data_IF_256355932701
#
_entry.id   IF_256355932701
#
_cell.length_a   1.000
_cell.length_b   1.000
_cell.length_c   1.000
_cell.angle_alpha   90.00
_cell.angle_beta   90.00
_cell.angle_gamma   90.00
#
_symmetry.space_group_name_H-M   'P 1'
#
loop_
_entity.id
_entity.type
_entity.pdbx_description
1 polymer ?
#
# COMPACT_ATOMS: atom_id res chain seq x y z
N UNK A 1 -25.17 -6.27 2.21
CA UNK A 1 -24.14 -7.15 1.60
C UNK A 1 -23.96 -6.31 0.18
N UNK A 2 -24.46 -4.99 -0.51
CA UNK A 2 -24.25 -4.18 -1.26
C UNK A 2 -23.82 -3.38 -0.69
N UNK A 3 -22.67 -2.29 -1.00
CA UNK A 3 -22.02 -1.38 -0.79
C UNK A 3 -21.42 -0.48 -1.83
N UNK A 4 -21.97 0.48 -2.87
CA UNK A 4 -21.40 0.94 -3.74
C UNK A 4 -19.96 1.46 -4.45
N UNK A 5 -19.35 1.05 -3.10
CA UNK A 5 -18.11 1.51 -2.84
C UNK A 5 -17.26 0.31 -2.83
N UNK A 6 -17.18 -0.27 -3.57
CA UNK A 6 -16.37 -1.72 -3.46
C UNK A 6 -15.95 -2.27 -5.48
N UNK A 7 -14.34 -2.53 -5.37
CA UNK A 7 -14.11 -2.61 -7.05
C UNK A 7 -12.51 -3.17 -6.13
N UNK A 8 -11.32 -3.30 -7.33
CA UNK A 8 -10.33 -3.64 -7.47
C UNK A 8 -9.42 -2.17 -5.98
N UNK A 9 -8.67 -3.30 -5.12
CA UNK A 9 -8.47 -2.53 -3.82
C UNK A 9 -7.45 -1.48 -4.32
N UNK A 10 -6.69 -1.22 -5.48
CA UNK A 10 -5.48 -0.16 -5.72
C UNK A 10 -6.05 1.04 -6.66
N UNK A 11 -7.34 0.66 -6.80
CA UNK A 11 -8.52 1.49 -7.36
C UNK A 11 -9.42 2.71 -6.36
N UNK A 12 -9.98 1.55 -5.82
CA UNK A 12 -10.89 2.14 -4.66
C UNK A 12 -10.10 2.83 -3.22
N UNK A 13 -9.08 2.57 -2.97
CA UNK A 13 -8.04 3.33 -2.20
C UNK A 13 -7.93 4.49 -2.06
N UNK A 14 -7.15 4.93 -3.31
CA UNK A 14 -6.90 6.39 -3.58
C UNK A 14 -8.80 6.87 -4.24
N UNK A 15 -9.47 6.39 -4.80
CA UNK A 15 -10.79 7.11 -4.41
C UNK A 15 -11.38 7.29 -3.77
N UNK A 16 -11.52 6.60 -2.54
CA UNK A 16 -11.93 6.79 -1.24
C UNK A 16 -11.13 7.93 -0.30
N UNK A 17 -9.97 8.19 -0.63
CA UNK A 17 -8.92 8.94 0.04
C UNK A 17 -7.99 8.43 1.12
N UNK A 18 -7.78 6.72 0.91
CA UNK A 18 -6.76 5.94 1.81
C UNK A 18 -5.73 5.98 1.61
N UNK A 19 -5.23 6.47 0.46
CA UNK A 19 -4.04 6.95 -0.08
C UNK A 19 -3.66 7.79 -0.28
N UNK A 20 -2.62 8.73 0.46
CA UNK A 20 -2.42 10.11 0.62
C UNK A 20 -0.60 10.22 0.16
N UNK A 21 -0.28 11.11 -0.04
CA UNK A 21 1.09 11.41 -0.01
C UNK A 21 2.14 11.25 1.23
N UNK A 22 3.08 10.70 1.71
CA UNK A 22 3.77 10.71 2.63
C UNK A 22 3.45 9.45 3.30
N UNK A 23 2.39 8.45 3.46
CA UNK A 23 1.99 7.43 3.93
C UNK A 23 2.98 6.10 3.63
N UNK A 24 3.12 5.36 4.38
CA UNK A 24 3.13 4.08 4.41
C UNK A 24 1.95 2.88 4.36
N UNK A 25 2.35 1.96 2.85
CA UNK A 25 0.90 1.47 3.02
C UNK A 25 1.18 0.14 2.08
N UNK A 26 0.60 -0.92 2.94
CA UNK A 26 1.32 -2.43 2.93
C UNK A 26 -0.21 -2.69 2.96
N UNK A 27 -0.59 -3.99 1.32
CA UNK A 27 -1.45 -5.04 1.49
C UNK A 27 -0.94 -6.46 1.16
N UNK A 28 -1.55 -7.41 1.33
CA UNK A 28 -1.65 -8.60 0.66
C UNK A 28 -1.73 -8.50 -0.43
N UNK A 29 -1.22 -7.78 -1.13
CA UNK A 29 -1.29 -7.81 -3.03
C UNK A 29 -0.05 -7.68 -3.41
N UNK A 30 0.66 -8.15 -4.29
CA UNK A 30 1.81 -7.53 -5.26
C UNK A 30 2.09 -6.44 -5.79
N UNK A 31 0.73 -5.99 -6.11
CA UNK A 31 0.81 -4.54 -6.84
C UNK A 31 0.60 -3.16 -5.85
N UNK A 32 0.61 -3.44 -5.13
CA UNK A 32 0.71 -2.17 -4.05
C UNK A 32 1.07 -1.31 -4.12
N UNK A 33 2.64 -1.41 -5.00
CA UNK A 33 3.21 -0.62 -5.07
C UNK A 33 2.44 0.84 -6.10
N UNK A 34 1.11 0.26 -7.12
CA UNK A 34 0.58 1.39 -7.39
C UNK A 34 0.14 2.44 -6.67
N UNK A 35 -0.07 2.51 -4.97
CA UNK A 35 -0.12 3.67 -4.58
C UNK A 35 1.31 4.29 -4.82
N UNK A 36 2.43 4.24 -5.11
CA UNK A 36 3.76 5.08 -4.87
C UNK A 36 3.38 6.31 -5.75
N UNK A 37 2.92 5.75 -6.79
CA UNK A 37 2.09 7.46 -7.86
C UNK A 37 1.74 8.19 -6.89
N UNK A 38 1.42 8.30 -5.30
CA UNK A 38 0.59 9.04 -5.39
C UNK A 38 2.06 9.89 -3.82
N UNK A 39 2.97 9.39 -4.19
CA UNK A 39 4.04 9.78 -3.07
C UNK A 39 4.13 9.16 -2.02
N UNK A 40 3.13 7.61 -1.70
CA UNK A 40 3.47 6.92 -0.33
C UNK A 40 4.52 6.04 -0.91
N UNK A 41 5.32 4.97 0.55
CA UNK A 41 5.86 4.08 0.89
C UNK A 41 5.06 3.16 1.24
N UNK A 42 4.70 1.99 -0.68
CA UNK A 42 4.04 1.20 -0.51
C UNK A 42 4.47 -0.08 -1.67
N UNK A 43 4.00 -1.09 -0.72
CA UNK A 43 4.76 -2.62 -1.08
C UNK A 43 4.06 -3.74 -0.56
N UNK A 44 3.57 -4.89 -1.83
CA UNK A 44 3.20 -6.10 -0.67
C UNK A 44 3.76 -6.60 -0.19
N UNK A 45 3.08 -7.48 1.02
CA UNK A 45 3.47 -8.24 2.12
C UNK A 45 2.91 -9.56 2.39
N UNK A 46 3.12 -10.62 2.71
CA UNK A 46 2.35 -11.78 3.09
C UNK A 46 1.64 -12.35 4.10
N UNK A 47 1.08 -12.78 4.08
CA UNK A 47 -0.39 -12.93 4.78
C UNK A 47 0.32 -12.79 6.51
N UNK A 48 1.46 -13.17 6.92
CA UNK A 48 1.49 -13.44 7.86
C UNK A 48 2.12 -11.59 8.12
N UNK A 49 2.61 -11.59 7.50
CA UNK A 49 3.16 -9.88 8.26
C UNK A 49 1.82 -9.21 8.08
N UNK A 50 0.97 -9.18 7.26
CA UNK A 50 -0.49 -8.46 7.26
C UNK A 50 -0.85 -8.77 8.56
N UNK A 51 -0.75 -10.11 9.09
CA UNK A 51 -1.57 -10.40 10.72
C UNK A 51 -0.56 -9.31 11.52
N UNK A 52 0.69 -9.72 11.71
CA UNK A 52 1.59 -9.19 12.17
C UNK A 52 1.42 -6.96 12.19
N UNK A 53 1.08 -6.73 10.99
CA UNK A 53 0.57 -5.39 10.92
C UNK A 53 -0.65 -4.86 11.14
N UNK A 54 -1.69 -5.52 11.00
CA UNK A 54 -3.00 -5.29 11.92
C UNK A 54 -2.79 -5.32 13.19
N UNK A 55 -1.82 -6.30 13.86
CA UNK A 55 -1.66 -6.33 15.09
C UNK A 55 -0.84 -4.94 16.09
N UNK A 56 0.05 -4.88 15.54
CA UNK A 56 1.57 -3.84 15.95
C UNK A 56 1.35 -2.46 15.36
N UNK A 57 0.70 -2.33 14.15
CA UNK A 57 0.71 -0.66 13.29
C UNK A 57 2.49 -0.74 12.85
N UNK A 58 3.13 -1.93 12.84
CA UNK A 58 4.51 -1.99 12.83
C UNK A 58 5.28 -2.98 11.45
N UNK A 59 6.57 -2.76 10.63
CA UNK A 59 6.63 -3.57 10.00
C UNK A 59 8.14 -3.81 9.97
N UNK A 60 8.95 -4.94 10.60
CA UNK A 60 10.59 -4.73 10.32
C UNK A 60 10.63 -4.64 8.54
N UNK A 61 11.41 -3.91 8.22
CA UNK A 61 11.58 -3.71 6.55
C UNK A 61 13.32 -3.02 6.71
N UNK A 62 14.52 -3.77 5.93
CA UNK A 62 15.08 -2.61 5.27
C UNK A 62 14.95 -1.67 4.57
N UNK A 63 15.56 -0.66 4.95
CA UNK A 63 15.78 0.33 3.98
C UNK A 63 15.83 -0.18 2.27
N UNK A 64 15.26 0.27 1.40
CA UNK A 64 15.24 -0.21 0.04
C UNK A 64 16.37 1.06 -0.80
N UNK A 65 17.14 0.70 -1.84
CA UNK A 65 17.51 1.27 -2.55
C UNK A 65 17.29 2.31 -3.37
N UNK A 66 16.53 3.46 -4.11
CA UNK A 66 16.30 4.09 -4.81
C UNK A 66 16.90 4.21 -6.20
N UNK A 67 16.38 4.09 -7.16
CA UNK A 67 16.63 4.21 -8.95
C UNK A 67 16.19 5.55 -9.08
N UNK A 68 16.58 6.33 -9.21
CA UNK A 68 16.40 7.93 -10.10
C UNK A 68 15.98 7.49 -11.33
N UNK A 69 14.79 7.82 -12.08
CA UNK A 69 14.59 7.80 -13.64
C UNK A 69 14.32 9.19 -13.90
N UNK A 70 14.98 9.78 -14.93
CA UNK A 70 14.90 10.64 -15.75
C UNK A 70 14.55 10.68 -16.87
N UNK A 71 13.12 11.94 -17.57
CA UNK A 71 13.07 11.95 -19.44
C UNK A 71 14.20 12.56 -19.70
#
# INVERSE_FOLDING_TARGET
MASDNRGIVHVIAPEQGFTQPGMTIVCGDSHTSTHGAFGSLAFGIGSSEVGHVLATQCLLQRKAKTLGITA
#
